data_IF_930870284423
#
_entry.id   IF_930870284423
#
_cell.length_a   1.000
_cell.length_b   1.000
_cell.length_c   1.000
_cell.angle_alpha   90.00
_cell.angle_beta   90.00
_cell.angle_gamma   90.00
#
_symmetry.space_group_name_H-M   'P 1'
#
loop_
_entity.id
_entity.type
_entity.pdbx_description
1 polymer ?
#
# COMPACT_ATOMS: atom_id res chain seq x y z
N UNK A 1 -10.63 3.18 4.19
CA UNK A 1 -10.42 2.27 5.51
C UNK A 1 -9.35 2.21 6.21
N UNK A 2 -9.34 2.59 7.22
CA UNK A 2 -7.56 2.18 8.46
C UNK A 2 -7.17 0.36 8.54
N UNK A 3 -6.84 0.48 9.78
CA UNK A 3 -6.06 -0.66 10.30
C UNK A 3 -7.61 -1.53 10.96
N UNK A 4 -7.55 -2.80 10.19
CA UNK A 4 -8.57 -3.72 10.59
C UNK A 4 -8.53 -5.05 11.70
N UNK A 5 -7.07 -5.13 11.97
CA UNK A 5 -6.21 -6.34 12.51
C UNK A 5 -7.67 -6.44 13.98
N UNK A 6 -7.89 -7.81 14.60
CA UNK A 6 -9.18 -8.61 15.64
C UNK A 6 -8.14 -8.37 16.38
N UNK A 7 -8.85 -8.05 17.89
CA UNK A 7 -8.53 -8.18 19.57
C UNK A 7 -7.24 -9.99 19.25
N UNK A 8 -6.37 -9.51 20.25
CA UNK A 8 -5.31 -10.67 20.10
C UNK A 8 -4.06 -10.23 20.39
N UNK A 9 -3.27 -11.81 20.42
CA UNK A 9 -2.20 -11.24 21.29
C UNK A 9 -1.12 -11.14 19.67
N UNK A 10 -1.60 -11.41 18.36
CA UNK A 10 -1.02 -10.91 17.29
C UNK A 10 -0.90 -9.54 16.50
N UNK A 11 0.29 -9.01 15.78
CA UNK A 11 -0.15 -7.39 15.24
C UNK A 11 -0.29 -8.04 13.74
N UNK A 12 -1.46 -7.51 13.16
CA UNK A 12 -1.31 -7.61 11.80
C UNK A 12 0.09 -6.40 11.31
N UNK A 13 0.67 -6.48 10.22
CA UNK A 13 1.54 -5.99 9.17
C UNK A 13 1.67 -5.12 8.28
N UNK A 14 1.38 -4.14 8.61
CA UNK A 14 0.98 -2.91 7.48
C UNK A 14 1.77 -2.16 6.62
N UNK A 15 1.99 -2.58 5.41
CA UNK A 15 2.89 -2.18 4.46
C UNK A 15 2.28 -1.11 3.66
N UNK A 16 3.01 -0.31 4.11
CA UNK A 16 2.96 0.88 2.81
C UNK A 16 4.35 1.18 1.61
N UNK A 17 3.88 0.40 0.49
CA UNK A 17 5.08 0.49 -0.56
C UNK A 17 5.36 2.52 -1.16
N UNK A 18 6.15 2.90 -1.03
CA UNK A 18 6.14 4.19 -1.61
C UNK A 18 6.97 4.02 -3.17
N UNK A 19 6.53 4.51 -4.04
CA UNK A 19 7.17 4.53 -5.41
C UNK A 19 7.60 6.13 -5.62
N UNK A 20 8.46 6.03 -6.28
CA UNK A 20 9.20 7.46 -7.07
C UNK A 20 9.15 7.14 -8.32
N UNK A 21 7.85 8.18 -9.43
CA UNK A 21 7.74 7.85 -10.51
C UNK A 21 8.59 9.02 -11.59
N UNK A 22 8.99 8.41 -12.42
CA UNK A 22 9.42 9.80 -13.42
C UNK A 22 8.59 10.34 -14.68
N UNK A 23 7.22 10.00 -14.40
CA UNK A 23 6.09 10.22 -15.36
C UNK A 23 4.88 10.03 -14.41
N UNK A 24 3.75 10.60 -14.85
CA UNK A 24 2.52 10.88 -14.49
C UNK A 24 2.13 9.16 -14.97
N UNK A 25 1.20 8.73 -14.27
CA UNK A 25 0.11 7.62 -14.81
C UNK A 25 -0.97 7.99 -15.56
N UNK A 26 -1.54 7.09 -16.82
CA UNK A 26 -2.78 7.78 -17.98
C UNK A 26 -3.51 6.92 -17.03
N UNK A 27 -4.17 6.58 -16.02
CA UNK A 27 -5.06 5.52 -15.44
C UNK A 27 -6.41 6.22 -15.15
N UNK A 28 -7.45 5.59 -15.07
CA UNK A 28 -8.59 6.31 -14.34
C UNK A 28 -8.63 5.77 -12.97
N UNK A 29 -9.67 7.00 -11.79
CA UNK A 29 -9.73 6.99 -11.02
C UNK A 29 -10.17 5.48 -10.00
N UNK A 30 -10.87 4.73 -11.10
CA UNK A 30 -11.47 3.51 -10.58
C UNK A 30 -10.36 2.34 -10.87
N UNK A 31 -9.31 2.73 -11.41
CA UNK A 31 -8.12 1.54 -11.43
C UNK A 31 -7.92 0.61 -10.15
N UNK A 32 -8.10 -0.35 -10.50
CA UNK A 32 -7.57 -1.37 -9.48
C UNK A 32 -5.70 -1.70 -9.22
N UNK A 33 -5.68 -2.46 -7.86
CA UNK A 33 -3.97 -2.63 -7.66
C UNK A 33 -3.09 -3.08 -8.84
N UNK A 34 -3.73 -4.20 -9.64
CA UNK A 34 -3.17 -4.66 -11.00
C UNK A 34 -2.72 -3.95 -11.87
N UNK A 35 -3.73 -2.90 -12.30
CA UNK A 35 -3.76 -1.97 -13.18
C UNK A 35 -2.93 -0.91 -13.06
N UNK A 36 -2.74 -0.19 -11.86
CA UNK A 36 -1.49 0.75 -11.07
C UNK A 36 -0.41 0.03 -11.22
N UNK A 37 -0.26 -1.11 -10.83
CA UNK A 37 1.03 -1.50 -10.84
C UNK A 37 1.89 -2.25 -12.08
N UNK A 38 0.80 -2.49 -13.19
CA UNK A 38 1.42 -2.20 -14.62
C UNK A 38 1.81 -1.06 -15.26
N UNK A 39 0.63 0.23 -15.00
CA UNK A 39 1.18 1.56 -15.41
C UNK A 39 2.02 2.00 -15.09
N UNK A 40 2.58 2.10 -13.92
CA UNK A 40 3.92 2.58 -13.22
C UNK A 40 5.40 1.34 -13.68
N UNK A 41 5.15 -0.03 -14.45
CA UNK A 41 5.91 -0.32 -14.97
C UNK A 41 6.93 0.52 -15.88
N UNK A 42 8.51 0.36 -15.79
CA UNK A 42 9.34 1.38 -16.50
C UNK A 42 8.95 2.69 -16.30
N UNK A 43 8.62 3.21 -15.34
CA UNK A 43 8.22 4.68 -14.69
C UNK A 43 9.27 4.73 -13.37
N UNK A 44 8.95 3.79 -12.50
CA UNK A 44 9.87 3.54 -10.93
C UNK A 44 10.94 3.87 -11.30
N UNK A 45 11.49 4.65 -10.49
CA UNK A 45 13.40 5.35 -10.58
C UNK A 45 13.61 5.07 -9.13
N UNK A 46 12.53 5.03 -7.88
CA UNK A 46 13.05 4.29 -6.51
C UNK A 46 11.84 3.94 -5.85
N UNK A 47 12.23 2.88 -4.89
CA UNK A 47 11.07 2.22 -3.88
C UNK A 47 11.66 2.32 -2.73
N UNK A 48 10.61 2.72 -1.90
CA UNK A 48 10.75 2.27 0.00
C UNK A 48 9.45 1.52 0.01
N UNK A 49 9.57 0.84 1.45
CA UNK A 49 8.57 0.33 2.39
C UNK A 49 8.65 1.21 3.58
N UNK A 50 7.42 1.34 4.09
CA UNK A 50 7.48 1.60 5.47
C UNK A 50 6.12 0.68 6.25
N UNK A 51 6.30 -0.14 7.43
CA UNK A 51 6.00 -1.30 8.00
C UNK A 51 4.88 -0.71 9.42
N UNK A 52 3.66 -0.17 9.09
CA UNK A 52 3.07 -0.08 10.46
C UNK A 52 2.77 -1.00 11.04
N UNK A 53 2.87 -1.78 12.13
CA UNK A 53 2.30 -2.38 12.86
C UNK A 53 0.79 -2.10 13.81
N UNK A 54 0.02 -2.96 13.75
CA UNK A 54 -1.77 -2.68 14.49
C UNK A 54 -2.02 -4.00 15.18
N UNK A 55 -2.89 -4.07 16.46
CA UNK A 55 -3.65 -5.20 16.76
C UNK A 55 -4.80 -4.17 17.09
N UNK A 56 -6.28 -4.82 17.37
CA UNK A 56 -7.28 -4.53 18.07
C UNK A 56 -7.28 -4.77 19.18
N UNK A 57 -8.06 -3.45 19.59
CA UNK A 57 -8.26 -3.52 21.31
C UNK A 57 -9.53 -3.76 21.57
N UNK A 58 -9.44 -4.62 22.52
CA UNK A 58 -11.07 -5.23 23.36
C UNK A 58 -11.62 -3.85 23.45
N UNK A 59 -13.09 -4.87 22.72
CA UNK A 59 -14.65 -3.57 23.05
C UNK A 59 -15.17 -4.23 24.06
#
# INVERSE_FOLDING_TARGET
MGPGAPPGPKHHHYVFDLYALNANLDIPATSGRKELLEAMQGKVIAKAAYVGRYVGKPQ
#
